data_IF_392096405345
#
_entry.id   IF_392096405345
#
_cell.length_a   1.000
_cell.length_b   1.000
_cell.length_c   1.000
_cell.angle_alpha   90.00
_cell.angle_beta   90.00
_cell.angle_gamma   90.00
#
_symmetry.space_group_name_H-M   'P 1'
#
loop_
_entity.id
_entity.type
_entity.pdbx_description
1 polymer ?
#
# COMPACT_ATOMS: atom_id res chain seq x y z
N UNK A 1 -11.20 -61.19 -28.42
CA UNK A 1 -9.67 -61.26 -27.92
C UNK A 1 -9.11 -59.93 -27.57
N UNK A 2 -9.37 -59.07 -26.62
CA UNK A 2 -8.26 -59.02 -25.41
C UNK A 2 -6.78 -57.80 -26.09
N UNK A 3 -6.76 -57.12 -25.37
CA UNK A 3 -6.85 -56.29 -24.00
C UNK A 3 -6.90 -54.58 -23.95
N UNK A 4 -7.59 -54.51 -22.92
CA UNK A 4 -7.84 -53.41 -21.67
C UNK A 4 -6.44 -52.88 -21.76
N UNK A 5 -5.96 -51.49 -21.74
CA UNK A 5 -5.10 -50.90 -20.51
C UNK A 5 -5.60 -49.51 -20.38
N UNK A 6 -6.36 -49.60 -19.20
CA UNK A 6 -6.97 -48.21 -18.52
C UNK A 6 -5.68 -47.65 -17.90
N UNK A 7 -5.29 -46.08 -17.78
CA UNK A 7 -4.47 -45.50 -17.50
C UNK A 7 -5.09 -44.47 -16.60
N UNK A 8 -5.22 -45.30 -14.89
CA UNK A 8 -5.64 -44.38 -14.39
C UNK A 8 -4.21 -43.39 -13.68
N UNK A 9 -5.25 -41.85 -13.64
CA UNK A 9 -4.40 -41.17 -12.64
C UNK A 9 -4.86 -40.13 -12.07
N UNK A 10 -5.70 -40.52 -11.07
CA UNK A 10 -5.85 -39.76 -9.92
C UNK A 10 -4.54 -39.23 -8.74
N UNK A 11 -4.55 -37.88 -8.75
CA UNK A 11 -3.60 -37.62 -7.56
C UNK A 11 -4.57 -36.92 -7.20
N UNK A 12 -5.06 -37.41 -5.67
CA UNK A 12 -4.78 -37.29 -4.17
C UNK A 12 -5.15 -35.16 -3.38
N UNK A 13 -6.22 -35.94 -3.19
CA UNK A 13 -7.02 -34.74 -2.32
C UNK A 13 -6.31 -34.27 -1.32
N UNK A 14 -5.43 -33.98 -1.29
CA UNK A 14 -5.30 -32.68 0.37
C UNK A 14 -6.64 -31.81 0.66
N UNK A 15 -7.02 -32.46 1.50
CA UNK A 15 -8.38 -31.80 2.69
C UNK A 15 -7.73 -32.18 3.63
N UNK A 16 -7.10 -31.97 4.53
CA UNK A 16 -7.05 -31.43 6.04
C UNK A 16 -7.75 -30.21 6.26
N UNK A 17 -8.49 -31.07 6.31
CA UNK A 17 -9.55 -30.13 7.19
C UNK A 17 -9.74 -30.11 9.06
N UNK A 18 -8.82 -29.45 9.67
CA UNK A 18 -8.66 -29.90 11.25
C UNK A 18 -10.07 -29.15 11.51
N UNK A 19 -11.23 -29.59 12.22
CA UNK A 19 -12.10 -28.56 12.67
C UNK A 19 -11.26 -28.24 14.18
N UNK A 20 -11.17 -26.81 14.00
CA UNK A 20 -10.76 -26.26 15.18
C UNK A 20 -12.11 -25.91 15.87
N UNK A 21 -12.00 -26.18 16.90
CA UNK A 21 -13.13 -25.83 18.00
C UNK A 21 -12.78 -24.71 18.70
N UNK A 22 -13.16 -23.80 17.90
CA UNK A 22 -12.90 -22.22 18.13
C UNK A 22 -14.50 -22.02 19.59
N UNK A 23 -13.58 -21.98 20.26
CA UNK A 23 -14.37 -21.49 21.42
C UNK A 23 -14.34 -19.46 20.69
N UNK A 24 -15.63 -19.24 20.79
CA UNK A 24 -16.33 -18.28 20.92
C UNK A 24 -15.62 -16.95 21.67
N UNK A 25 -14.62 -16.94 22.22
CA UNK A 25 -14.10 -15.57 23.06
C UNK A 25 -15.11 -14.40 22.78
N UNK A 26 -15.64 -13.83 23.56
CA UNK A 26 -16.28 -12.32 23.42
C UNK A 26 -15.15 -11.78 22.78
N UNK A 27 -15.30 -11.36 21.59
CA UNK A 27 -14.56 -10.57 20.85
C UNK A 27 -14.37 -9.09 21.29
N UNK A 28 -13.92 -8.68 21.77
CA UNK A 28 -13.53 -6.96 22.08
C UNK A 28 -14.33 -6.55 21.10
N UNK A 29 -15.29 -5.64 21.66
CA UNK A 29 -16.56 -4.43 20.47
C UNK A 29 -15.16 -3.63 19.01
N UNK A 30 -15.24 -4.02 17.79
CA UNK A 30 -14.52 -3.80 16.82
C UNK A 30 -14.26 -1.93 17.10
N UNK A 31 -13.39 -1.40 17.24
CA UNK A 31 -13.45 0.05 17.50
C UNK A 31 -14.53 0.24 16.04
N UNK A 32 -14.68 1.73 16.05
CA UNK A 32 -15.08 2.11 15.22
C UNK A 32 -14.32 2.81 14.18
N UNK A 33 -14.93 2.53 12.59
CA UNK A 33 -13.81 2.96 11.63
C UNK A 33 -13.48 4.44 12.03
N UNK A 34 -12.48 4.73 11.49
CA UNK A 34 -11.89 5.97 11.23
C UNK A 34 -11.46 6.24 9.66
N UNK A 35 -11.90 7.85 9.45
CA UNK A 35 -11.39 8.00 8.30
C UNK A 35 -10.52 9.29 8.54
N UNK A 36 -10.01 9.38 7.80
CA UNK A 36 -9.16 10.53 7.65
C UNK A 36 -8.91 11.19 6.16
N UNK A 37 -8.94 12.58 6.21
CA UNK A 37 -8.07 13.30 4.98
C UNK A 37 -6.07 13.29 4.95
N UNK A 38 -5.33 13.05 4.15
CA UNK A 38 -4.04 13.08 3.68
C UNK A 38 -4.01 13.77 2.55
N UNK A 39 -2.56 14.44 2.90
CA UNK A 39 -1.88 15.57 1.67
C UNK A 39 -0.52 15.12 2.21
N UNK A 40 -0.07 14.87 0.43
CA UNK A 40 1.37 15.09 -0.24
C UNK A 40 2.11 16.22 0.85
N UNK A 41 3.08 16.19 0.74
CA UNK A 41 3.93 17.06 1.48
C UNK A 41 5.30 17.18 0.96
N UNK A 42 5.96 16.39 0.98
CA UNK A 42 7.38 16.20 0.81
C UNK A 42 7.67 14.53 0.17
N UNK A 43 8.74 14.30 -0.58
CA UNK A 43 9.14 13.21 -0.64
C UNK A 43 10.47 13.46 -1.33
N UNK A 44 11.55 12.62 -0.71
CA UNK A 44 12.72 12.76 -1.08
C UNK A 44 13.27 11.24 -2.22
N UNK A 45 14.29 11.54 -3.25
CA UNK A 45 14.05 10.13 -4.25
C UNK A 45 15.97 10.21 -3.63
N UNK A 46 16.19 8.90 -4.12
CA UNK A 46 17.70 8.65 -3.78
C UNK A 46 18.55 8.17 -4.47
N UNK A 47 18.16 7.99 -6.08
CA UNK A 47 18.87 8.01 -7.60
C UNK A 47 18.97 9.37 -8.27
N UNK A 48 19.55 9.20 -8.82
CA UNK A 48 20.03 10.56 -9.61
C UNK A 48 18.87 10.71 -10.93
N UNK A 49 17.72 11.43 -11.32
CA UNK A 49 17.08 11.66 -11.83
C UNK A 49 17.29 11.39 -13.60
N UNK A 50 18.76 11.49 -14.01
CA UNK A 50 19.13 11.14 -15.21
C UNK A 50 18.91 9.69 -15.82
N UNK A 51 18.30 8.42 -14.84
CA UNK A 51 18.69 7.52 -14.96
C UNK A 51 16.81 7.60 -15.17
N UNK A 52 15.70 8.41 -15.06
CA UNK A 52 14.36 8.31 -15.09
C UNK A 52 13.62 9.29 -15.92
N UNK A 53 14.40 10.23 -15.89
CA UNK A 53 14.05 11.45 -16.60
C UNK A 53 15.19 11.95 -17.62
N UNK A 54 14.81 13.49 -18.54
CA UNK A 54 16.09 14.26 -19.38
C UNK A 54 16.93 14.10 -18.36
N UNK A 55 17.88 14.37 -19.35
CA UNK A 55 19.64 15.08 -18.40
C UNK A 55 19.36 16.13 -17.69
N UNK A 56 19.78 16.79 -16.79
CA UNK A 56 19.71 18.02 -16.27
C UNK A 56 17.71 18.53 -15.76
N UNK A 57 16.92 17.10 -15.57
CA UNK A 57 15.95 17.24 -14.76
C UNK A 57 15.97 16.74 -13.20
N UNK A 58 14.91 17.43 -13.45
CA UNK A 58 15.12 16.66 -11.20
C UNK A 58 13.36 16.11 -11.09
N UNK A 59 13.48 15.56 -9.61
CA UNK A 59 11.88 14.65 -9.34
C UNK A 59 11.55 15.67 -8.62
N UNK A 60 9.87 15.79 -8.94
CA UNK A 60 9.22 16.42 -8.66
C UNK A 60 9.22 15.72 -7.02
N UNK A 61 9.96 17.03 -6.21
CA UNK A 61 10.21 16.28 -4.46
C UNK A 61 9.11 16.81 -3.49
N UNK A 62 7.91 17.20 -4.36
CA UNK A 62 6.87 17.83 -3.54
C UNK A 62 5.61 16.70 -3.57
N UNK A 63 5.52 16.21 -4.49
CA UNK A 63 4.23 15.56 -4.55
C UNK A 63 3.04 15.53 -4.62
N UNK A 64 2.50 16.93 -4.52
CA UNK A 64 1.12 17.54 -4.06
C UNK A 64 0.31 16.81 -4.81
N UNK A 65 -1.06 16.79 -3.33
CA UNK A 65 -1.73 15.71 -3.58
C UNK A 65 -2.41 14.88 -2.59
N UNK A 66 -3.86 14.55 -2.32
CA UNK A 66 -4.09 14.60 -1.21
C UNK A 66 -5.37 13.06 -1.33
N UNK A 67 -5.72 12.42 -0.45
CA UNK A 67 -6.12 11.27 -0.34
C UNK A 67 -7.08 11.29 0.74
N UNK A 68 -7.96 9.85 0.97
CA UNK A 68 -8.93 9.69 2.03
C UNK A 68 -8.75 8.04 2.17
N UNK A 69 -8.12 7.86 3.77
CA UNK A 69 -7.62 6.97 4.38
C UNK A 69 -8.96 6.50 5.27
N UNK A 70 -9.16 5.16 4.97
CA UNK A 70 -10.24 4.33 5.55
C UNK A 70 -9.72 3.31 7.12
N UNK A 71 -9.56 3.16 8.16
CA UNK A 71 -8.74 2.61 9.22
C UNK A 71 -9.89 1.65 9.53
N UNK A 72 -10.42 0.43 9.46
CA UNK A 72 -11.84 -0.51 10.38
C UNK A 72 -11.55 -1.38 10.78
N UNK A 73 -9.77 -1.48 11.27
CA UNK A 73 -9.46 -2.41 12.14
C UNK A 73 -8.04 -1.70 12.45
N UNK A 74 -8.02 -2.61 13.71
CA UNK A 74 -6.58 -2.22 14.20
C UNK A 74 -5.04 -1.87 12.84
N UNK A 75 -5.55 -3.07 12.33
CA UNK A 75 -4.20 -3.37 11.68
C UNK A 75 -4.41 -3.04 9.67
N UNK A 76 -5.98 -2.88 9.27
CA UNK A 76 -6.54 -2.43 8.35
C UNK A 76 -6.72 -1.94 7.89
N UNK A 77 -6.20 -1.32 7.16
CA UNK A 77 -6.96 -0.06 5.97
C UNK A 77 -6.75 0.49 5.08
N UNK A 78 -7.45 1.12 4.28
CA UNK A 78 -7.30 1.36 2.62
C UNK A 78 -7.21 2.67 2.42
N UNK A 79 -7.01 3.39 1.69
CA UNK A 79 -6.38 4.62 1.25
C UNK A 79 -7.34 5.09 -0.43
N UNK A 80 -7.38 6.06 -0.60
CA UNK A 80 -7.69 6.53 -2.57
C UNK A 80 -6.84 7.93 -2.22
N UNK A 81 -6.87 8.37 -3.47
CA UNK A 81 -6.33 9.65 -3.68
C UNK A 81 -5.63 9.99 -5.02
N UNK A 82 -5.18 11.10 -5.25
CA UNK A 82 -4.48 11.69 -6.15
C UNK A 82 -3.27 11.97 -5.90
N UNK A 83 -2.20 12.54 -6.96
CA UNK A 83 -0.81 13.18 -6.68
C UNK A 83 -0.46 13.45 -7.96
N UNK A 84 0.61 14.59 -8.01
CA UNK A 84 1.23 15.31 -9.03
C UNK A 84 2.68 14.19 -8.94
N UNK A 85 2.63 12.99 -10.15
CA UNK A 85 4.24 12.10 -9.27
C UNK A 85 5.28 12.86 -9.38
N UNK A 86 6.64 11.86 -9.31
CA UNK A 86 7.89 12.54 -9.35
C UNK A 86 8.71 12.35 -10.68
N UNK A 87 8.05 12.29 -11.81
CA UNK A 87 8.46 12.51 -13.18
C UNK A 87 7.11 13.62 -13.68
N UNK A 88 6.52 14.50 -12.75
CA UNK A 88 5.29 15.78 -13.17
C UNK A 88 3.97 15.37 -13.91
N UNK A 89 3.44 13.54 -13.59
CA UNK A 89 2.75 13.08 -14.04
C UNK A 89 1.31 13.29 -12.92
N UNK A 90 0.70 13.37 -13.47
CA UNK A 90 -1.09 13.36 -12.76
C UNK A 90 -1.02 11.64 -12.44
N UNK A 91 -1.43 10.87 -11.30
CA UNK A 91 -2.01 10.11 -10.81
C UNK A 91 -2.42 9.71 -9.43
N UNK A 92 -3.15 8.24 -9.59
CA UNK A 92 -4.28 8.10 -8.71
C UNK A 92 -3.31 6.78 -7.98
N UNK A 93 -3.94 6.58 -6.94
CA UNK A 93 -3.24 5.31 -5.67
C UNK A 93 -5.09 5.07 -5.56
N UNK A 94 -4.75 3.76 -5.43
CA UNK A 94 -5.86 3.07 -4.46
C UNK A 94 -5.17 1.53 -3.53
N UNK A 95 -4.78 1.90 -2.38
CA UNK A 95 -3.87 0.86 -1.49
C UNK A 95 -4.51 0.63 -0.48
N UNK A 96 -4.40 -0.91 -0.18
CA UNK A 96 -4.56 -1.12 1.08
C UNK A 96 -3.66 -1.53 1.84
N UNK A 97 -3.81 -1.35 3.54
CA UNK A 97 -2.69 -1.06 4.16
C UNK A 97 -2.82 -2.34 5.42
N UNK A 98 -1.82 -2.60 5.58
CA UNK A 98 -1.63 -3.58 6.84
C UNK A 98 -0.15 -3.61 7.83
N UNK A 99 -0.97 -3.09 8.52
CA UNK A 99 0.28 -2.26 9.72
C UNK A 99 0.29 -3.14 11.26
N UNK A 100 0.78 -4.19 11.04
CA UNK A 100 0.42 -5.58 12.30
C UNK A 100 1.67 -5.31 13.76
N UNK A 101 2.52 -4.19 13.45
CA UNK A 101 4.03 -4.04 14.12
C UNK A 101 3.80 -2.38 15.18
N UNK A 102 2.86 -2.28 15.82
CA UNK A 102 3.04 -1.57 17.23
C UNK A 102 3.83 -1.32 17.82
N UNK A 103 4.37 0.68 17.67
CA UNK A 103 6.06 0.67 18.38
C UNK A 103 5.12 1.97 19.08
N UNK A 104 4.71 1.36 20.61
CA UNK A 104 4.42 2.25 21.31
C UNK A 104 2.88 2.47 21.53
N UNK A 105 2.53 3.80 21.74
CA UNK A 105 1.14 4.24 21.71
C UNK A 105 0.64 4.87 20.73
N UNK A 106 1.66 5.51 19.51
CA UNK A 106 1.40 6.35 18.49
C UNK A 106 1.81 5.71 17.29
N UNK A 107 2.51 4.53 16.88
CA UNK A 107 3.41 4.27 15.78
C UNK A 107 3.14 2.71 15.51
N UNK A 108 2.45 2.72 14.36
CA UNK A 108 2.13 1.11 13.54
C UNK A 108 3.15 1.04 12.35
N UNK A 109 4.19 0.27 12.02
CA UNK A 109 4.75 -0.09 11.34
C UNK A 109 3.83 -1.27 10.08
N UNK A 110 4.04 -0.98 8.64
CA UNK A 110 3.89 -2.53 8.25
C UNK A 110 4.29 -2.13 6.33
N UNK A 111 3.24 -2.47 6.12
CA UNK A 111 3.44 -2.15 4.34
C UNK A 111 1.86 -1.82 3.73
N UNK A 112 1.69 -1.31 2.50
CA UNK A 112 0.65 -1.28 2.16
C UNK A 112 0.87 -1.49 0.33
N UNK A 113 -0.33 -1.90 -0.73
CA UNK A 113 -0.41 -2.66 -2.05
C UNK A 113 -1.47 -2.64 -2.51
N UNK A 114 -1.20 -2.19 -3.82
CA UNK A 114 -2.68 -1.56 -4.82
C UNK A 114 -2.41 -1.44 -6.10
N UNK A 115 -3.11 -0.48 -6.70
CA UNK A 115 -2.74 0.17 -7.97
C UNK A 115 -2.51 1.74 -7.40
N UNK A 116 -1.86 1.65 -8.42
CA UNK A 116 -1.27 3.24 -8.40
C UNK A 116 -0.91 3.25 -9.90
N UNK A 117 -1.51 4.54 -10.78
CA UNK A 117 -1.35 5.72 -12.18
C UNK A 117 -0.10 6.06 -12.26
N UNK A 118 -0.25 6.78 -13.59
CA UNK A 118 0.62 7.83 -14.21
C UNK A 118 2.51 7.55 -14.34
N UNK A 119 3.34 6.80 -14.84
CA UNK A 119 4.43 6.62 -14.63
C UNK A 119 4.47 5.88 -16.08
N UNK A 120 4.62 6.63 -16.83
CA UNK A 120 4.99 6.29 -18.91
C UNK A 120 6.09 5.26 -18.76
N UNK A 121 7.02 5.18 -17.30
CA UNK A 121 7.90 3.82 -17.79
C UNK A 121 7.28 2.19 -16.83
N UNK A 122 6.15 2.71 -17.02
CA UNK A 122 5.28 1.59 -15.74
C UNK A 122 3.95 1.09 -16.55
N UNK A 123 3.64 0.28 -17.25
CA UNK A 123 2.88 0.05 -17.73
C UNK A 123 2.25 0.77 -18.87
N UNK A 124 3.13 2.07 -19.51
CA UNK A 124 2.72 2.77 -20.25
C UNK A 124 1.76 4.26 -19.67
N UNK A 125 1.77 4.03 -17.88
CA UNK A 125 1.24 5.31 -17.33
C UNK A 125 -0.29 4.67 -16.90
N UNK A 126 -0.54 3.27 -17.68
CA UNK A 126 -2.00 2.75 -16.71
C UNK A 126 -1.98 2.27 -15.47
N UNK A 127 -2.59 2.02 -14.70
CA UNK A 127 -3.55 1.21 -13.67
C UNK A 127 -2.17 -0.26 -13.51
N UNK A 128 -1.12 0.33 -12.77
CA UNK A 128 -0.07 -1.04 -12.60
C UNK A 128 -0.07 -1.43 -10.82
N UNK A 129 0.19 -2.35 -10.23
CA UNK A 129 0.05 -2.85 -9.09
C UNK A 129 1.44 -2.21 -8.50
N UNK A 130 1.43 -1.35 -7.03
CA UNK A 130 2.27 -0.85 -6.63
C UNK A 130 2.14 -1.30 -4.88
N UNK A 131 3.24 -0.60 -4.13
CA UNK A 131 3.36 -1.01 -3.19
C UNK A 131 4.77 -0.54 -2.37
N UNK A 132 5.04 -0.90 -0.98
CA UNK A 132 5.50 -0.43 -0.08
C UNK A 132 5.55 -0.18 1.61
N UNK A 133 6.34 0.02 1.97
CA UNK A 133 6.42 0.14 3.69
C UNK A 133 6.17 1.41 3.81
N UNK A 134 5.09 1.65 5.04
CA UNK A 134 4.39 2.74 5.71
C UNK A 134 4.93 2.60 7.53
N UNK A 135 4.90 3.43 7.98
CA UNK A 135 5.03 3.83 9.26
C UNK A 135 3.78 5.30 9.61
N UNK A 136 2.75 4.49 10.39
CA UNK A 136 1.78 5.46 10.48
C UNK A 136 2.09 6.13 11.93
N UNK A 137 2.25 7.14 12.02
CA UNK A 137 2.33 7.91 13.81
C UNK A 137 1.02 9.08 14.12
N UNK A 138 0.26 8.54 14.60
CA UNK A 138 -1.00 9.13 14.81
C UNK A 138 -1.55 9.29 16.31
N UNK A 139 -1.69 10.73 16.15
CA UNK A 139 -2.10 11.45 17.48
C UNK A 139 -3.49 12.06 17.43
N UNK A 140 -4.14 11.84 18.44
CA UNK A 140 -5.53 11.92 18.49
C UNK A 140 -6.31 12.50 17.00
N UNK A 141 -6.19 13.15 16.63
CA UNK A 141 -7.12 13.75 15.20
C UNK A 141 -6.16 14.31 14.26
N UNK A 142 -4.87 14.01 14.24
CA UNK A 142 -3.61 14.49 13.44
C UNK A 142 -2.66 12.94 13.34
N UNK A 143 -2.07 12.98 11.99
CA UNK A 143 -0.85 12.12 12.17
C UNK A 143 -0.29 12.09 10.96
N UNK A 144 0.82 11.46 10.62
CA UNK A 144 1.37 11.11 9.30
C UNK A 144 1.81 9.97 8.54
N UNK A 145 1.68 9.56 7.78
CA UNK A 145 2.11 8.71 6.94
C UNK A 145 3.72 8.78 6.73
N UNK A 146 4.69 8.21 6.78
CA UNK A 146 5.84 7.88 6.36
C UNK A 146 6.33 6.62 5.39
N UNK A 147 6.07 7.32 4.14
CA UNK A 147 5.75 6.17 3.32
C UNK A 147 7.75 5.57 3.05
N UNK A 148 7.70 4.20 2.43
CA UNK A 148 9.20 3.99 1.49
C UNK A 148 8.47 3.30 0.23
N UNK A 149 8.95 3.62 -0.45
CA UNK A 149 8.79 3.03 -1.76
C UNK A 149 10.36 2.31 -2.11
N UNK A 150 10.12 0.65 -2.67
CA UNK A 150 11.26 0.29 -3.22
C UNK A 150 11.20 0.71 -4.67
N UNK A 151 12.40 0.84 -5.04
CA UNK A 151 13.48 0.87 -6.71
C UNK A 151 12.09 -0.17 -7.35
N UNK A 152 11.64 0.37 -8.87
CA UNK A 152 11.44 -0.47 -9.96
C UNK A 152 12.36 -0.07 -10.72
N UNK A 153 13.19 -0.86 -11.15
CA UNK A 153 14.18 -0.67 -12.19
C UNK A 153 13.78 -0.20 -13.54
N UNK A 154 13.81 0.62 -13.83
CA UNK A 154 13.43 1.66 -15.24
C UNK A 154 12.17 2.30 -15.36
N UNK A 155 11.68 2.55 -13.86
CA UNK A 155 9.68 2.38 -13.73
C UNK A 155 9.98 3.63 -12.46
N UNK A 156 10.27 3.39 -11.17
CA UNK A 156 10.10 4.46 -9.93
C UNK A 156 11.48 4.19 -9.50
N UNK A 157 11.76 5.26 -8.98
CA UNK A 157 12.86 5.22 -7.57
C UNK A 157 12.90 4.75 -6.61
N UNK A 158 14.20 4.78 -5.47
CA UNK A 158 13.97 4.45 -4.12
C UNK A 158 12.93 5.66 -3.49
N UNK A 159 12.10 5.79 -3.10
CA UNK A 159 11.57 7.01 -2.44
C UNK A 159 11.30 7.16 -1.13
N UNK A 160 11.45 7.89 0.00
CA UNK A 160 10.44 8.33 0.61
C UNK A 160 9.74 9.23 1.06
N UNK A 161 8.64 9.38 1.03
CA UNK A 161 7.34 9.85 1.23
C UNK A 161 6.94 10.39 2.41
N UNK A 162 6.07 11.40 2.48
CA UNK A 162 5.85 12.12 3.66
C UNK A 162 4.29 12.44 3.44
N UNK A 163 3.30 11.88 3.54
CA UNK A 163 1.57 12.49 4.20
C UNK A 163 1.51 12.84 5.19
N UNK A 164 0.49 14.15 5.34
CA UNK A 164 0.24 14.64 6.66
C UNK A 164 -1.70 13.99 6.87
N UNK A 165 -2.17 13.90 7.75
CA UNK A 165 -3.18 12.99 8.56
C UNK A 165 -3.92 13.79 9.01
N UNK A 166 -5.31 13.93 9.00
CA UNK A 166 -6.28 14.96 9.56
C UNK A 166 -7.73 13.85 9.81
N UNK A 167 -7.83 13.15 10.96
CA UNK A 167 -9.29 12.50 11.39
C UNK A 167 -10.69 13.23 10.80
N UNK A 168 -11.02 12.83 10.55
CA UNK A 168 -12.53 13.27 10.69
C UNK A 168 -13.22 12.40 11.38
N UNK A 169 -14.23 13.77 11.60
CA UNK A 169 -15.37 13.02 12.75
C UNK A 169 -14.72 13.51 13.98
N UNK A 170 -16.02 13.10 15.12
CA UNK A 170 -15.05 13.29 17.04
C UNK A 170 -14.58 12.53 17.33
#
# INVERSE_FOLDING_TARGET
MSHRIARWMSPLLFAVALPALAQEAMSPARPPPEWWVDVNVASHHFEDADEYLGPGEHFNQNNYGGGVELQWQPRHGASVGYYRNSVYEDSWYALYHYTPLPLGEHVRLGAMVGLVSGYPGYNHGNAAPGGGLVAKVEYRRVGMNLIYLPRIPGSTPNTLGLQLKFRLGR
#
